data_IF_544151258515
#
_entry.id   IF_544151258515
#
_cell.length_a   1.000
_cell.length_b   1.000
_cell.length_c   1.000
_cell.angle_alpha   90.00
_cell.angle_beta   90.00
_cell.angle_gamma   90.00
#
_symmetry.space_group_name_H-M   'P 1'
#
loop_
_entity.id
_entity.type
_entity.pdbx_description
1 polymer ?
2 water ?
#
# COMPACT_ATOMS: atom_id res chain seq x y z
N UNK A 1 10.97 -7.25 -9.99
CA UNK A 1 11.26 -6.63 -8.69
C UNK A 1 10.01 -5.99 -8.10
N UNK A 2 9.31 -5.17 -8.88
CA UNK A 2 8.07 -4.53 -8.43
C UNK A 2 7.05 -5.60 -8.04
N UNK A 3 6.99 -6.67 -8.85
CA UNK A 3 6.09 -7.80 -8.52
C UNK A 3 6.41 -8.41 -7.17
N UNK A 4 7.70 -8.63 -6.90
CA UNK A 4 8.11 -9.29 -5.66
C UNK A 4 7.76 -8.40 -4.47
N UNK A 5 7.96 -7.09 -4.67
CA UNK A 5 7.51 -6.16 -3.62
C UNK A 5 6.02 -6.24 -3.37
N UNK A 6 5.21 -6.28 -4.43
CA UNK A 6 3.76 -6.32 -4.26
C UNK A 6 3.30 -7.57 -3.56
N UNK A 7 4.00 -8.69 -3.78
CA UNK A 7 3.60 -9.93 -3.12
C UNK A 7 3.81 -9.86 -1.62
N UNK A 8 4.83 -9.11 -1.19
CA UNK A 8 5.11 -8.90 0.22
C UNK A 8 4.20 -7.81 0.78
N UNK A 9 3.87 -6.81 -0.04
CA UNK A 9 3.04 -5.71 0.43
C UNK A 9 1.61 -6.18 0.69
N UNK A 10 1.04 -6.97 -0.19
CA UNK A 10 -0.38 -7.29 -0.12
C UNK A 10 -0.82 -7.83 1.23
N UNK A 11 -0.20 -8.85 1.81
CA UNK A 11 -0.72 -9.34 3.10
C UNK A 11 -0.63 -8.29 4.20
N UNK A 12 0.39 -7.42 4.14
CA UNK A 12 0.50 -6.37 5.16
C UNK A 12 -0.59 -5.32 5.00
N UNK A 13 -0.91 -4.95 3.77
CA UNK A 13 -2.01 -4.04 3.50
C UNK A 13 -3.33 -4.68 3.91
N UNK A 14 -3.47 -5.97 3.61
CA UNK A 14 -4.70 -6.68 3.93
C UNK A 14 -4.98 -6.71 5.42
N UNK A 15 -3.94 -6.78 6.25
CA UNK A 15 -4.14 -6.76 7.69
C UNK A 15 -4.62 -5.39 8.19
N UNK A 16 -4.36 -4.34 7.43
CA UNK A 16 -4.73 -2.97 7.78
C UNK A 16 -6.10 -2.57 7.24
N UNK A 17 -6.37 -2.87 5.98
CA UNK A 17 -7.60 -2.52 5.28
C UNK A 17 -8.07 -3.69 4.43
N UNK A 18 -8.58 -4.73 5.07
CA UNK A 18 -8.88 -5.96 4.32
C UNK A 18 -9.90 -5.77 3.21
N UNK A 19 -10.87 -4.87 3.37
CA UNK A 19 -11.92 -4.71 2.38
C UNK A 19 -11.42 -4.01 1.11
N UNK A 20 -10.25 -3.40 1.18
CA UNK A 20 -9.72 -2.62 0.05
C UNK A 20 -8.29 -3.05 -0.26
N UNK A 21 -7.91 -4.26 0.14
CA UNK A 21 -6.49 -4.63 0.11
C UNK A 21 -5.90 -4.61 -1.28
N UNK A 22 -6.62 -5.19 -2.26
CA UNK A 22 -6.06 -5.23 -3.61
C UNK A 22 -6.06 -3.84 -4.23
N UNK A 23 -7.14 -3.08 -4.00
CA UNK A 23 -7.19 -1.73 -4.54
C UNK A 23 -6.04 -0.87 -4.03
N UNK A 24 -5.84 -0.90 -2.71
CA UNK A 24 -4.76 -0.09 -2.13
C UNK A 24 -3.39 -0.61 -2.53
N UNK A 25 -3.20 -1.93 -2.52
CA UNK A 25 -1.90 -2.44 -2.94
C UNK A 25 -1.59 -1.99 -4.36
N UNK A 26 -2.58 -2.04 -5.25
CA UNK A 26 -2.38 -1.58 -6.60
C UNK A 26 -2.02 -0.11 -6.70
N UNK A 27 -2.66 0.73 -5.90
CA UNK A 27 -2.31 2.14 -5.85
C UNK A 27 -0.86 2.34 -5.41
N UNK A 28 -0.44 1.61 -4.35
CA UNK A 28 0.95 1.72 -3.88
C UNK A 28 1.94 1.24 -4.92
N UNK A 29 1.58 0.20 -5.67
CA UNK A 29 2.49 -0.34 -6.66
C UNK A 29 2.70 0.58 -7.86
N UNK A 30 1.97 1.67 -7.98
CA UNK A 30 2.27 2.68 -9.02
C UNK A 30 3.40 3.61 -8.58
N UNK A 31 3.75 3.60 -7.29
CA UNK A 31 4.68 4.58 -6.75
C UNK A 31 6.11 4.32 -7.18
N UNK A 32 7.02 5.28 -6.85
CA UNK A 32 8.38 5.10 -7.33
C UNK A 32 9.05 3.91 -6.65
N UNK A 33 10.08 3.39 -7.29
CA UNK A 33 10.89 2.35 -6.67
C UNK A 33 11.38 2.72 -5.27
N UNK A 34 11.90 3.94 -5.10
CA UNK A 34 12.40 4.35 -3.79
C UNK A 34 11.28 4.36 -2.76
N UNK A 35 10.09 4.84 -3.12
CA UNK A 35 8.99 4.88 -2.15
C UNK A 35 8.50 3.48 -1.83
N UNK A 36 8.46 2.58 -2.81
CA UNK A 36 8.03 1.21 -2.50
C UNK A 36 8.97 0.54 -1.52
N UNK A 37 10.27 0.73 -1.73
CA UNK A 37 11.23 0.13 -0.79
C UNK A 37 11.06 0.69 0.60
N UNK A 38 10.84 2.01 0.70
CA UNK A 38 10.60 2.60 2.02
C UNK A 38 9.38 1.98 2.70
N UNK A 39 8.30 1.79 1.94
CA UNK A 39 7.08 1.24 2.50
C UNK A 39 7.26 -0.20 2.94
N UNK A 40 7.97 -1.01 2.15
CA UNK A 40 8.20 -2.37 2.62
C UNK A 40 9.11 -2.40 3.84
N UNK A 41 10.07 -1.49 3.92
CA UNK A 41 11.02 -1.49 5.04
C UNK A 41 10.40 -0.98 6.34
N UNK A 42 9.37 -0.15 6.27
CA UNK A 42 8.82 0.48 7.46
C UNK A 42 7.31 0.31 7.51
N UNK A 43 6.86 -0.58 8.40
CA UNK A 43 5.43 -0.78 8.60
C UNK A 43 4.80 0.51 9.08
N UNK A 44 5.50 1.33 9.86
CA UNK A 44 4.92 2.61 10.28
C UNK A 44 4.64 3.49 9.07
N UNK A 45 5.61 3.61 8.15
CA UNK A 45 5.36 4.37 6.92
C UNK A 45 4.24 3.75 6.09
N UNK A 46 4.24 2.42 5.99
CA UNK A 46 3.19 1.74 5.25
C UNK A 46 1.81 2.03 5.83
N UNK A 47 1.67 1.98 7.15
CA UNK A 47 0.35 2.26 7.77
C UNK A 47 -0.13 3.65 7.42
N UNK A 48 0.76 4.64 7.48
CA UNK A 48 0.37 6.01 7.14
C UNK A 48 -0.08 6.10 5.70
N UNK A 49 0.63 5.41 4.81
CA UNK A 49 0.34 5.52 3.37
C UNK A 49 -0.94 4.76 3.00
N UNK A 50 -1.19 3.64 3.66
CA UNK A 50 -2.43 2.90 3.47
C UNK A 50 -3.61 3.72 3.96
N UNK A 51 -3.46 4.38 5.11
CA UNK A 51 -4.51 5.28 5.58
C UNK A 51 -4.76 6.42 4.60
N UNK A 52 -3.69 6.97 4.02
CA UNK A 52 -3.83 8.03 3.03
C UNK A 52 -4.62 7.52 1.83
N UNK A 53 -4.27 6.31 1.38
CA UNK A 53 -4.95 5.72 0.22
C UNK A 53 -6.43 5.51 0.49
N UNK A 54 -6.74 5.00 1.69
CA UNK A 54 -8.14 4.82 2.09
C UNK A 54 -8.88 6.16 2.11
N UNK A 55 -8.26 7.21 2.66
CA UNK A 55 -8.89 8.53 2.67
C UNK A 55 -9.12 9.03 1.25
N UNK A 56 -8.20 8.79 0.34
CA UNK A 56 -8.39 9.20 -1.05
C UNK A 56 -9.52 8.42 -1.72
N UNK A 57 -9.60 7.12 -1.44
CA UNK A 57 -10.70 6.34 -2.02
C UNK A 57 -12.04 6.91 -1.59
N UNK A 58 -12.17 7.24 -0.30
CA UNK A 58 -13.43 7.77 0.21
C UNK A 58 -13.71 9.15 -0.35
N UNK A 59 -12.71 10.02 -0.37
CA UNK A 59 -12.90 11.37 -0.87
C UNK A 59 -13.28 11.39 -2.35
N UNK A 60 -12.57 10.59 -3.15
CA UNK A 60 -12.86 10.56 -4.59
C UNK A 60 -14.31 10.15 -4.79
N UNK A 61 -14.75 9.17 -4.01
CA UNK A 61 -16.13 8.73 -4.03
C UNK A 61 -17.10 9.84 -3.67
#
# INVERSE_FOLDING_TARGET
HRQALGERLYPRVQAMQPAFASKITGMLLELSPAQLLLLLASEDSLRARVDEAMELIIAHG
#
